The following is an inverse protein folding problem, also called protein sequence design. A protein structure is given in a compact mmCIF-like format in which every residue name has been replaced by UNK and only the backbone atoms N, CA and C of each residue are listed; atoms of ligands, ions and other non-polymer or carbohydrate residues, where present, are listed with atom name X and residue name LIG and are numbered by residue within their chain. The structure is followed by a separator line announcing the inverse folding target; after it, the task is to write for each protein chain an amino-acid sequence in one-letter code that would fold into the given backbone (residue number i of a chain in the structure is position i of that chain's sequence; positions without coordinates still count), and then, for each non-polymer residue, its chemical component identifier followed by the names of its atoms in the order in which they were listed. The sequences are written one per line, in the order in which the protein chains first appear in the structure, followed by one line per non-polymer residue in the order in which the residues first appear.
data_IF_995952166516
#
_entry.id   IF_995952166516
#
_cell.length_a   1.000
_cell.length_b   1.000
_cell.length_c   1.000
_cell.angle_alpha   90.00
_cell.angle_beta   90.00
_cell.angle_gamma   90.00
#
_symmetry.space_group_name_H-M   'P 1'
#
loop_
_entity.id
_entity.type
_entity.pdbx_description
1 polymer ?
#
# COMPACT_ATOMS: atom_id res chain seq x y z
N UNK A 1 7.22 15.74 -77.06
CA UNK A 1 6.59 16.80 -77.22
C UNK A 1 7.09 18.06 -76.36
N UNK A 2 7.54 19.35 -76.55
CA UNK A 2 7.78 20.65 -75.51
C UNK A 2 8.22 20.54 -74.55
N UNK A 3 8.88 21.88 -73.82
CA UNK A 3 9.74 22.98 -74.90
C UNK A 3 10.16 23.47 -74.61
N UNK A 4 11.70 24.02 -74.51
CA UNK A 4 12.12 25.46 -74.10
C UNK A 4 12.03 26.54 -73.10
N UNK A 5 13.17 26.50 -72.60
CA UNK A 5 14.74 27.13 -72.72
C UNK A 5 15.63 27.60 -71.83
N UNK A 6 16.77 27.91 -72.64
CA UNK A 6 17.98 28.38 -71.77
C UNK A 6 17.68 30.06 -71.04
N UNK A 7 18.34 30.34 -70.28
CA UNK A 7 19.67 30.50 -69.47
C UNK A 7 20.34 31.97 -69.51
N UNK A 8 21.26 31.65 -68.73
CA UNK A 8 22.15 33.48 -68.56
C UNK A 8 22.58 33.92 -66.97
N UNK A 9 23.71 34.07 -67.23
CA UNK A 9 24.56 34.37 -65.39
C UNK A 9 24.65 35.61 -65.34
N UNK A 10 24.94 36.90 -64.52
CA UNK A 10 25.66 37.95 -64.13
C UNK A 10 25.85 38.29 -62.60
N UNK A 11 26.97 38.15 -62.21
CA UNK A 11 27.50 38.74 -61.85
C UNK A 11 27.97 39.97 -60.94
N UNK A 12 28.20 40.25 -59.79
CA UNK A 12 29.02 41.59 -59.20
C UNK A 12 28.80 42.38 -57.87
N UNK A 13 29.74 41.78 -56.97
CA UNK A 13 30.30 42.76 -55.71
C UNK A 13 29.63 43.55 -54.58
N UNK A 14 29.64 43.49 -53.20
CA UNK A 14 28.81 43.64 -52.36
C UNK A 14 29.40 45.42 -51.37
N UNK A 15 28.43 45.95 -50.38
CA UNK A 15 28.49 46.97 -49.42
C UNK A 15 28.51 47.04 -48.48
N UNK A 16 28.61 47.98 -47.32
CA UNK A 16 28.32 47.97 -46.21
C UNK A 16 27.43 48.94 -45.67
N UNK A 17 27.26 49.00 -44.68
CA UNK A 17 26.10 49.69 -43.15
C UNK A 17 26.14 51.05 -43.35
N UNK A 18 24.73 51.72 -43.08
CA UNK A 18 25.18 52.58 -42.12
C UNK A 18 23.58 52.40 -41.12
N UNK A 19 24.13 52.74 -39.76
CA UNK A 19 23.44 53.64 -38.96
C UNK A 19 23.10 54.54 -38.37
N UNK A 20 22.31 55.77 -37.78
CA UNK A 20 20.95 55.38 -36.90
C UNK A 20 20.06 56.63 -37.14
N UNK A 21 19.12 56.64 -36.39
CA UNK A 21 18.87 57.57 -35.48
C UNK A 21 17.13 57.65 -34.54
N UNK A 22 16.87 58.78 -34.25
CA UNK A 22 15.73 58.91 -32.46
C UNK A 22 14.91 60.16 -33.66
N UNK A 23 13.92 60.18 -32.41
CA UNK A 23 12.71 59.90 -32.08
C UNK A 23 11.18 60.21 -32.16
N UNK A 24 10.18 60.02 -31.66
CA UNK A 24 10.03 60.65 -29.95
C UNK A 24 8.59 60.51 -29.81
N UNK A 25 8.20 59.93 -28.84
CA UNK A 25 6.88 60.67 -27.70
C UNK A 25 5.31 60.16 -28.40
N UNK A 26 4.11 59.97 -27.85
CA UNK A 26 3.77 60.28 -26.70
C UNK A 26 3.02 59.03 -26.16
N UNK A 27 2.06 59.06 -24.76
CA UNK A 27 1.71 58.04 -23.73
C UNK A 27 0.07 57.54 -24.46
N UNK A 28 -0.15 56.47 -24.24
CA UNK A 28 -1.50 55.78 -23.30
C UNK A 28 -1.13 54.92 -22.77
N UNK A 29 -0.69 54.23 -21.32
CA UNK A 29 -1.56 54.27 -20.56
C UNK A 29 -2.41 53.08 -20.21
N UNK A 30 -1.64 52.46 -19.39
CA UNK A 30 -1.79 50.75 -18.43
C UNK A 30 -0.88 50.51 -18.29
N UNK A 31 0.01 50.06 -16.68
CA UNK A 31 0.97 49.17 -16.63
C UNK A 31 1.31 48.70 -15.13
N UNK A 32 1.18 47.71 -14.38
CA UNK A 32 1.00 47.26 -13.26
C UNK A 32 2.30 47.32 -12.83
N UNK A 33 3.74 48.05 -13.04
CA UNK A 33 4.54 47.76 -12.23
C UNK A 33 5.12 46.57 -11.91
N UNK A 34 6.06 46.27 -13.04
CA UNK A 34 7.09 45.07 -12.39
C UNK A 34 8.33 45.87 -11.46
N UNK A 35 7.82 45.79 -10.12
CA UNK A 35 8.92 46.25 -9.47
C UNK A 35 10.17 44.93 -9.39
N UNK A 36 11.41 45.98 -10.04
CA UNK A 36 12.90 45.36 -10.04
C UNK A 36 13.13 44.86 -8.50
N UNK A 37 13.70 43.77 -8.35
CA UNK A 37 14.00 43.59 -7.21
C UNK A 37 15.61 44.29 -7.42
N UNK A 38 15.77 45.25 -6.45
CA UNK A 38 16.90 45.62 -5.98
C UNK A 38 17.92 44.89 -5.46
N UNK A 39 19.17 44.64 -6.07
CA UNK A 39 20.63 43.79 -4.94
C UNK A 39 20.94 44.79 -3.99
N UNK A 40 20.32 43.93 -2.79
CA UNK A 40 20.76 44.18 -1.29
C UNK A 40 21.55 43.11 -1.15
N UNK A 41 22.31 42.88 -0.71
CA UNK A 41 23.37 41.84 -0.37
C UNK A 41 23.21 41.41 1.56
N UNK A 42 21.89 41.21 1.26
CA UNK A 42 21.27 40.13 2.79
C UNK A 42 21.57 38.83 2.23
N UNK A 43 22.65 38.50 3.50
CA UNK A 43 22.49 36.74 3.94
C UNK A 43 21.48 36.34 4.81
N UNK A 44 20.50 35.87 3.80
CA UNK A 44 19.54 35.34 4.08
C UNK A 44 20.32 33.62 4.62
N UNK A 45 20.07 33.63 5.66
CA UNK A 45 20.36 32.52 6.44
C UNK A 45 19.50 31.33 5.83
N UNK A 46 19.81 30.05 5.25
CA UNK A 46 19.14 29.21 5.33
C UNK A 46 18.00 28.68 6.68
N UNK A 47 16.79 28.76 5.93
CA UNK A 47 15.99 28.13 7.04
C UNK A 47 16.33 27.26 8.03
N UNK A 48 16.40 27.02 9.45
CA UNK A 48 16.80 25.73 10.38
C UNK A 48 15.91 24.54 10.15
N UNK A 49 16.46 23.86 9.31
CA UNK A 49 15.68 22.06 9.66
C UNK A 49 15.06 22.11 11.73
N UNK A 50 13.73 21.97 11.08
CA UNK A 50 13.00 21.38 12.42
C UNK A 50 14.00 20.21 13.11
N UNK A 51 14.05 19.71 14.30
CA UNK A 51 14.94 19.20 14.96
C UNK A 51 13.94 17.61 14.74
N UNK A 52 14.51 16.67 14.67
CA UNK A 52 14.06 15.36 14.09
C UNK A 52 12.53 14.84 15.54
N UNK A 53 12.60 15.33 16.51
CA UNK A 53 11.35 15.52 17.25
C UNK A 53 10.73 16.67 18.14
N UNK A 54 10.05 17.84 16.79
CA UNK A 54 9.64 18.84 17.31
C UNK A 54 9.01 19.30 18.19
N UNK A 55 8.85 19.22 20.05
CA UNK A 55 7.71 19.53 20.76
C UNK A 55 7.25 21.31 20.28
N UNK A 56 5.84 21.08 20.43
CA UNK A 56 4.93 22.23 20.36
C UNK A 56 5.26 23.02 21.46
N UNK A 57 5.85 22.47 22.80
CA UNK A 57 5.65 23.07 24.20
C UNK A 57 7.46 23.78 24.00
N UNK A 58 7.82 23.26 23.46
CA UNK A 58 9.44 23.61 23.72
C UNK A 58 9.63 25.09 22.38
N UNK A 59 8.84 25.13 21.58
CA UNK A 59 8.52 25.91 20.26
C UNK A 59 8.13 27.33 21.32
N UNK A 60 6.82 26.75 21.76
CA UNK A 60 6.19 28.01 21.89
C UNK A 60 6.91 28.18 23.63
N UNK A 61 7.27 28.14 24.02
CA UNK A 61 8.57 28.22 25.42
C UNK A 61 9.76 29.17 25.06
N UNK A 62 10.18 28.79 23.33
CA UNK A 62 11.53 29.44 22.86
C UNK A 62 10.68 30.91 22.17
N UNK A 63 9.55 31.05 22.15
CA UNK A 63 8.82 32.20 21.19
C UNK A 63 8.60 33.09 22.55
N UNK A 64 8.01 32.75 23.98
CA UNK A 64 8.17 33.35 25.05
C UNK A 64 9.72 34.12 25.30
N UNK A 65 10.70 33.01 25.52
CA UNK A 65 12.07 33.64 25.80
C UNK A 65 12.80 35.02 24.55
N UNK A 66 12.21 34.61 23.61
CA UNK A 66 12.76 35.37 22.38
C UNK A 66 11.80 37.04 22.73
N UNK A 67 10.63 36.70 23.14
CA UNK A 67 9.78 37.90 23.29
C UNK A 67 10.44 38.60 24.63
N UNK A 68 10.53 37.49 25.56
CA UNK A 68 11.27 38.22 27.03
C UNK A 68 12.14 39.04 26.65
N UNK A 69 13.73 38.05 25.84
CA UNK A 69 14.97 38.89 25.26
C UNK A 69 14.69 40.09 24.43
N UNK A 70 13.76 40.74 23.90
CA UNK A 70 13.51 41.60 22.55
C UNK A 70 13.54 42.44 24.01
N UNK A 71 12.34 42.35 24.60
CA UNK A 71 11.78 43.36 25.99
C UNK A 71 12.79 43.66 27.01
N UNK A 72 13.84 42.93 27.02
CA UNK A 72 14.99 43.27 27.59
C UNK A 72 16.28 44.02 26.47
N UNK A 73 16.20 44.42 26.12
CA UNK A 73 16.63 45.15 24.60
C UNK A 73 17.99 44.05 24.18
N UNK A 74 17.76 43.09 24.28
CA UNK A 74 19.01 42.06 23.95
C UNK A 74 19.22 41.98 22.01
N UNK A 75 20.56 42.73 22.01
CA UNK A 75 20.69 42.99 20.30
C UNK A 75 20.13 41.71 19.81
N UNK A 76 20.70 40.58 19.67
CA UNK A 76 20.38 39.48 18.96
C UNK A 76 18.83 39.26 19.14
N UNK A 77 18.17 39.16 19.78
CA UNK A 77 16.24 39.23 19.60
C UNK A 77 16.02 40.40 18.86
N UNK A 78 16.49 41.81 19.53
CA UNK A 78 16.35 43.09 17.66
C UNK A 78 16.37 42.89 16.92
N UNK A 79 17.78 42.42 16.66
CA UNK A 79 18.38 42.17 14.92
C UNK A 79 17.07 41.09 14.18
N UNK A 80 16.44 39.91 14.56
CA UNK A 80 15.71 38.68 14.66
C UNK A 80 14.39 39.27 14.64
N UNK A 81 13.54 40.06 15.57
CA UNK A 81 12.50 40.69 14.81
C UNK A 81 12.91 41.72 13.96
N UNK A 82 13.93 42.39 13.55
CA UNK A 82 13.81 43.41 12.08
C UNK A 82 14.01 42.55 11.11
N UNK A 83 14.42 41.20 11.00
CA UNK A 83 14.84 40.58 10.01
C UNK A 83 13.36 40.04 9.35
N UNK A 84 12.50 39.21 10.08
CA UNK A 84 11.30 38.33 10.01
C UNK A 84 10.13 39.09 9.87
N UNK A 85 9.59 40.86 10.73
CA UNK A 85 8.71 41.19 10.40
C UNK A 85 8.38 42.72 9.66
N UNK A 86 8.03 42.50 8.79
CA UNK A 86 7.78 43.58 7.80
C UNK A 86 8.06 45.38 8.50
N UNK A 87 6.82 45.19 9.50
CA UNK A 87 6.40 46.59 10.50
C UNK A 87 7.71 47.18 11.23
N UNK A 88 8.95 46.93 11.58
CA UNK A 88 9.77 46.77 11.65
C UNK A 88 11.16 46.90 11.06
N UNK A 89 10.52 46.74 9.72
CA UNK A 89 12.15 46.89 8.68
C UNK A 89 12.40 48.47 8.84
N UNK A 90 13.69 49.29 9.46
CA UNK A 90 14.15 50.71 9.34
C UNK A 90 14.16 51.39 10.01
N UNK A 91 13.30 50.51 11.44
CA UNK A 91 13.11 51.62 12.55
C UNK A 91 14.71 51.69 13.16
N UNK A 92 14.96 52.85 13.69
CA UNK A 92 16.58 53.26 13.97
C UNK A 92 16.94 52.65 15.35
N UNK A 93 18.31 52.15 15.41
CA UNK A 93 19.04 51.56 16.78
C UNK A 93 18.80 52.53 17.76
N UNK A 94 18.89 53.86 17.36
CA UNK A 94 18.65 54.76 18.39
C UNK A 94 17.58 55.74 19.17
N UNK A 95 16.22 54.54 19.36
CA UNK A 95 15.22 54.74 19.87
C UNK A 95 15.26 53.77 21.37
N UNK A 96 15.16 54.66 22.59
CA UNK A 96 15.15 53.86 23.80
C UNK A 96 14.02 52.68 24.24
N UNK A 97 13.13 52.73 23.93
CA UNK A 97 11.75 51.93 23.81
C UNK A 97 11.81 51.01 22.37
N UNK A 98 11.73 49.67 22.87
CA UNK A 98 11.60 48.74 21.36
C UNK A 98 10.57 49.19 21.03
N UNK A 99 9.76 49.08 19.70
CA UNK A 99 8.20 49.13 19.37
C UNK A 99 7.35 47.56 19.66
N UNK A 100 6.40 48.20 20.12
CA UNK A 100 5.77 47.51 20.59
C UNK A 100 5.03 45.80 20.17
N UNK A 101 5.78 44.53 20.51
CA UNK A 101 5.59 43.54 20.13
C UNK A 101 4.79 42.36 21.26
N UNK A 102 4.50 41.41 20.52
CA UNK A 102 3.11 40.65 20.85
C UNK A 102 4.34 39.24 20.81
N UNK A 103 3.16 38.04 22.04
CA UNK A 103 3.63 36.76 21.47
C UNK A 103 3.17 36.68 19.93
N UNK A 104 2.11 36.99 19.29
CA UNK A 104 2.37 36.24 17.64
C UNK A 104 3.18 36.80 17.19
N UNK A 105 3.76 38.04 17.01
CA UNK A 105 5.19 38.29 16.54
C UNK A 105 6.22 37.36 16.70
N UNK A 106 6.56 36.85 17.99
CA UNK A 106 7.43 36.14 18.44
C UNK A 106 7.19 34.96 17.81
N UNK A 107 6.04 34.06 17.79
CA UNK A 107 5.54 32.89 16.92
C UNK A 107 5.85 33.00 15.70
N UNK A 108 5.88 34.59 15.20
CA UNK A 108 5.92 34.83 13.80
C UNK A 108 7.43 34.21 13.41
N UNK A 109 8.15 34.77 14.26
CA UNK A 109 9.57 35.16 13.97
C UNK A 109 10.31 33.71 14.12
N UNK A 110 10.10 33.30 15.27
CA UNK A 110 10.64 31.23 15.27
C UNK A 110 9.78 30.67 14.20
N UNK A 111 8.56 31.00 14.16
CA UNK A 111 8.48 30.12 12.46
C UNK A 111 8.97 30.39 11.40
N UNK A 112 9.39 31.89 10.81
CA UNK A 112 10.21 32.11 9.84
C UNK A 112 11.53 31.50 9.82
N UNK A 113 12.01 31.01 11.08
CA UNK A 113 13.74 30.79 11.24
C UNK A 113 13.42 29.69 10.74
N UNK A 114 12.15 28.72 11.43
CA UNK A 114 12.25 27.15 10.57
C UNK A 114 12.03 26.93 8.57
N UNK A 115 11.36 28.09 8.33
CA UNK A 115 10.97 28.32 6.70
C UNK A 115 9.28 28.27 6.70
N UNK A 116 8.54 28.39 7.75
CA UNK A 116 7.21 28.62 7.70
C UNK A 116 6.78 29.51 7.40
N UNK A 117 5.61 29.61 6.40
CA UNK A 117 4.81 31.10 6.55
C UNK A 117 4.34 31.60 8.02
N UNK A 118 3.50 30.96 8.67
CA UNK A 118 3.34 31.27 10.00
C UNK A 118 2.97 29.86 11.02
N UNK A 119 3.27 30.53 12.28
CA UNK A 119 3.30 30.02 13.44
C UNK A 119 2.03 28.60 13.10
N UNK A 120 0.81 28.92 12.62
CA UNK A 120 -0.19 28.11 12.04
C UNK A 120 0.14 26.95 11.60
N UNK A 121 0.72 27.30 10.55
CA UNK A 121 1.18 26.48 9.16
C UNK A 121 2.15 25.75 9.99
N UNK A 122 3.39 26.09 10.60
CA UNK A 122 4.29 25.30 11.76
C UNK A 122 3.72 24.39 12.88
N UNK A 123 2.42 24.94 13.06
CA UNK A 123 1.38 24.23 14.72
C UNK A 123 0.95 22.79 13.39
N UNK A 124 0.10 23.20 12.52
CA UNK A 124 -0.05 22.07 11.83
C UNK A 124 0.65 21.17 11.25
N UNK A 125 2.00 21.24 10.59
CA UNK A 125 2.71 20.47 10.38
C UNK A 125 3.58 19.91 11.08
N UNK A 126 3.67 20.21 12.62
CA UNK A 126 4.06 19.36 13.92
C UNK A 126 2.69 18.37 14.31
N UNK A 127 1.63 18.72 14.58
CA UNK A 127 0.38 18.10 15.05
C UNK A 127 0.31 16.90 13.90
N UNK A 128 0.76 17.12 12.62
CA UNK A 128 0.63 16.03 11.54
C UNK A 128 1.68 14.87 11.84
N UNK A 129 2.69 15.41 12.77
CA UNK A 129 4.03 14.35 13.11
C UNK A 129 3.76 13.69 13.93
N UNK A 130 2.86 14.44 14.77
CA UNK A 130 2.53 14.07 16.61
C UNK A 130 1.89 13.11 16.33
N UNK A 131 0.75 13.36 15.62
CA UNK A 131 -0.50 12.62 15.58
C UNK A 131 -0.52 11.27 14.28
N UNK A 132 0.56 10.78 13.80
CA UNK A 132 0.79 9.76 12.80
C UNK A 132 0.42 8.27 13.95
N UNK A 133 -0.42 8.03 13.86
CA UNK A 133 -1.47 6.66 13.96
C UNK A 133 -0.35 5.88 12.90
N UNK A 134 -0.03 4.63 13.73
CA UNK A 134 0.78 3.87 12.85
C UNK A 134 0.62 2.00 13.48
N UNK A 135 0.14 0.90 12.05
CA UNK A 135 -0.06 -0.01 12.82
C UNK A 135 0.75 -0.94 12.80
N UNK A 136 1.20 -1.73 13.19
CA UNK A 136 2.30 -2.52 13.14
C UNK A 136 1.84 -3.59 12.23
N UNK A 137 2.42 -4.06 11.45
CA UNK A 137 2.41 -5.45 10.30
C UNK A 137 3.55 -6.36 10.36
N UNK A 138 3.01 -7.48 9.71
CA UNK A 138 3.43 -8.64 8.99
C UNK A 138 3.20 -8.83 7.41
N UNK A 139 4.66 -9.58 7.12
CA UNK A 139 4.58 -9.82 5.97
C UNK A 139 3.77 -10.99 5.87
N UNK A 140 2.79 -11.06 5.20
CA UNK A 140 1.75 -12.75 4.98
C UNK A 140 2.51 -13.23 3.76
N UNK A 141 2.69 -12.81 2.79
CA UNK A 141 3.71 -13.10 1.62
C UNK A 141 4.21 -12.29 0.11
N UNK A 142 4.54 -13.35 -0.39
CA UNK A 142 4.71 -12.21 -1.89
C UNK A 142 4.35 -13.45 -3.18
N UNK A 143 3.42 -13.21 -3.37
CA UNK A 143 2.99 -13.40 -4.84
C UNK A 143 3.63 -13.24 -6.09
N UNK A 144 3.42 -14.32 -6.85
CA UNK A 144 3.90 -13.76 -8.44
C UNK A 144 2.74 -13.78 -9.46
N UNK A 145 2.43 -12.76 -10.16
CA UNK A 145 1.67 -12.39 -11.25
C UNK A 145 1.82 -13.74 -12.44
N UNK A 146 1.39 -14.89 -12.95
CA UNK A 146 1.65 -15.47 -13.77
C UNK A 146 1.93 -14.95 -15.03
N UNK A 147 0.84 -13.82 -15.40
CA UNK A 147 0.89 -13.28 -16.81
C UNK A 147 2.02 -12.39 -17.29
N UNK A 148 2.34 -11.72 -16.22
CA UNK A 148 3.47 -10.40 -16.65
C UNK A 148 4.45 -10.58 -15.32
N UNK A 149 4.66 -11.81 -14.73
CA UNK A 149 6.26 -11.76 -13.62
C UNK A 149 6.13 -10.58 -12.52
N UNK A 150 4.84 -9.71 -12.58
CA UNK A 150 5.03 -8.40 -11.32
C UNK A 150 4.91 -9.62 -9.96
N UNK A 151 5.45 -8.88 -9.09
CA UNK A 151 5.25 -9.30 -7.44
C UNK A 151 4.18 -8.51 -6.80
N UNK A 152 3.63 -9.35 -5.95
CA UNK A 152 2.89 -8.51 -4.77
C UNK A 152 3.35 -8.71 -3.56
N UNK A 153 4.14 -8.22 -2.90
CA UNK A 153 3.83 -7.83 -1.51
C UNK A 153 2.70 -7.82 -0.45
N UNK A 154 2.04 -8.69 0.52
CA UNK A 154 1.21 -8.28 1.15
C UNK A 154 1.44 -7.79 2.42
N UNK A 155 1.54 -7.02 2.97
CA UNK A 155 1.39 -6.77 4.28
C UNK A 155 0.03 -6.73 5.37
N UNK A 156 0.00 -7.51 6.24
CA UNK A 156 -1.49 -8.00 7.08
C UNK A 156 -0.63 -7.17 8.77
N UNK A 157 -2.09 -6.22 9.37
CA UNK A 157 -1.84 -5.89 10.49
C UNK A 157 -2.15 -6.90 11.62
N UNK A 158 -1.53 -6.61 12.29
CA UNK A 158 -0.98 -7.66 13.84
C UNK A 158 -2.28 -7.26 14.58
N UNK A 159 -3.39 -6.29 15.11
CA UNK A 159 -3.90 -5.45 15.48
C UNK A 159 -5.37 -5.21 15.04
N UNK A 160 -5.59 -5.08 13.50
CA UNK A 160 -6.22 -4.43 12.78
C UNK A 160 -6.66 -5.24 11.52
N UNK A 161 -7.76 -5.52 11.07
CA UNK A 161 -8.13 -6.99 9.78
C UNK A 161 -8.14 -5.90 8.60
N UNK A 162 -7.01 -5.08 8.35
CA UNK A 162 -6.35 -4.74 7.37
C UNK A 162 -5.29 -4.77 6.45
N UNK A 163 -5.11 -5.09 5.62
CA UNK A 163 -4.15 -5.88 4.30
C UNK A 163 -3.88 -5.04 3.28
N UNK A 164 -2.36 -4.77 3.38
CA UNK A 164 -1.52 -3.67 2.47
C UNK A 164 -1.06 -4.63 1.89
N UNK A 165 -1.83 -4.85 -0.19
CA UNK A 165 -0.99 -5.55 -1.06
C UNK A 165 -0.19 -4.02 -1.72
N UNK A 166 1.26 -4.36 -2.14
CA UNK A 166 1.81 -3.35 -3.45
C UNK A 166 2.67 -4.10 -3.88
N UNK A 167 2.76 -3.62 -5.33
CA UNK A 167 2.88 -4.13 -6.45
C UNK A 167 4.95 -3.92 -6.27
N UNK A 168 5.65 -4.42 -6.62
CA UNK A 168 6.74 -4.47 -6.34
C UNK A 168 7.74 -5.14 -7.80
N UNK A 169 9.12 -4.92 -8.07
CA UNK A 169 9.93 -5.22 -8.91
C UNK A 169 10.12 -6.78 -8.61
N UNK A 170 9.85 -7.55 -9.54
CA UNK A 170 10.85 -9.01 -9.44
C UNK A 170 12.07 -9.71 -8.75
N UNK A 171 13.06 -8.77 -8.67
CA UNK A 171 14.11 -8.65 -7.83
C UNK A 171 13.72 -8.33 -6.31
N UNK A 172 13.01 -7.18 -6.03
CA UNK A 172 12.99 -7.46 -4.87
C UNK A 172 11.86 -7.91 -4.14
N UNK A 173 11.20 -8.81 -4.61
CA UNK A 173 10.23 -9.80 -4.83
C UNK A 173 10.54 -10.95 -4.31
N UNK A 174 11.33 -11.59 -5.12
CA UNK A 174 12.12 -12.46 -4.63
C UNK A 174 13.28 -12.91 -3.86
N UNK A 175 13.74 -11.29 -3.59
CA UNK A 175 14.96 -10.93 -2.49
C UNK A 175 13.98 -11.14 -1.25
N UNK A 176 12.96 -10.86 -0.81
CA UNK A 176 11.96 -10.75 -0.15
C UNK A 176 11.61 -12.74 0.72
N UNK A 177 10.88 -12.77 -0.41
CA UNK A 177 10.34 -14.64 -0.76
C UNK A 177 11.66 -15.33 -0.10
N UNK A 178 12.89 -15.79 -0.91
CA UNK A 178 13.83 -16.44 -0.17
C UNK A 178 14.12 -16.07 0.91
N UNK A 179 14.43 -14.78 1.83
CA UNK A 179 14.25 -15.13 3.31
C UNK A 179 13.10 -15.26 3.87
N UNK A 180 11.76 -15.03 3.55
CA UNK A 180 10.50 -16.01 4.52
C UNK A 180 10.40 -16.91 4.11
N UNK A 181 11.23 -18.22 3.08
CA UNK A 181 11.28 -19.45 2.78
C UNK A 181 12.28 -20.11 3.58
N UNK A 182 12.91 -19.39 4.63
CA UNK A 182 14.17 -19.88 5.30
C UNK A 182 15.60 -20.33 4.68
N UNK A 183 15.34 -19.86 2.63
CA UNK A 183 16.15 -20.13 1.59
C UNK A 183 18.06 -19.27 2.20
N UNK A 184 19.04 -20.29 2.69
CA UNK A 184 19.85 -19.65 2.85
C UNK A 184 20.57 -19.75 1.32
N UNK A 185 21.92 -19.00 0.99
CA UNK A 185 22.43 -18.21 -0.26
C UNK A 185 24.33 -18.82 0.34
N UNK A 186 24.90 -19.27 -0.49
CA UNK A 186 26.08 -19.07 -0.55
C UNK A 186 26.87 -17.86 -0.58
N UNK A 187 26.59 -16.76 -1.24
CA UNK A 187 26.44 -15.74 -1.25
C UNK A 187 25.99 -14.61 -0.28
N UNK A 188 26.15 -13.33 0.61
CA UNK A 188 25.00 -12.97 0.48
C UNK A 188 24.28 -12.23 -0.10
N UNK A 189 22.83 -11.91 -0.46
CA UNK A 189 22.37 -10.74 -1.72
C UNK A 189 22.56 -9.41 -0.95
N UNK A 190 21.97 -8.99 -1.37
CA UNK A 190 22.07 -7.18 -1.76
C UNK A 190 21.41 -6.54 0.04
N UNK A 191 20.58 -6.99 0.28
CA UNK A 191 19.77 -6.54 1.42
C UNK A 191 20.55 -7.60 2.84
N UNK A 192 21.19 -8.37 2.83
CA UNK A 192 22.16 -9.10 3.73
C UNK A 192 23.08 -8.55 3.71
N UNK A 193 23.90 -7.98 2.54
CA UNK A 193 25.20 -7.22 2.40
C UNK A 193 24.85 -6.07 3.34
N UNK A 194 23.66 -5.34 3.10
CA UNK A 194 23.31 -4.28 3.40
C UNK A 194 23.02 -4.15 5.19
N UNK A 195 22.77 -5.12 6.14
CA UNK A 195 22.29 -5.37 6.95
C UNK A 195 23.91 -5.53 7.90
N UNK A 196 24.86 -6.59 7.39
CA UNK A 196 26.09 -6.64 7.44
C UNK A 196 26.93 -4.95 7.50
N UNK A 197 26.83 -3.95 6.26
CA UNK A 197 27.46 -3.00 6.27
C UNK A 197 26.89 -2.04 7.66
N UNK A 198 25.57 -2.07 7.90
CA UNK A 198 24.58 -1.30 9.12
C UNK A 198 25.11 -1.64 10.47
N UNK A 199 25.84 -3.15 10.04
CA UNK A 199 26.49 -3.70 11.62
C UNK A 199 28.02 -3.20 11.91
N UNK A 200 28.84 -3.34 10.72
CA UNK A 200 30.33 -2.96 10.67
C UNK A 200 30.70 -1.73 11.27
N UNK A 201 29.28 -0.66 10.89
CA UNK A 201 29.31 0.75 11.01
C UNK A 201 29.03 1.05 12.60
N UNK A 202 28.50 -0.06 13.55
CA UNK A 202 27.44 0.09 14.90
C UNK A 202 26.45 0.40 14.87
N UNK A 203 25.62 0.95 13.52
CA UNK A 203 24.10 0.89 13.36
C UNK A 203 23.25 -0.84 13.83
N UNK A 204 22.05 -0.57 13.95
CA UNK A 204 20.75 -1.35 13.82
C UNK A 204 19.69 -1.02 13.40
N UNK A 205 18.79 -1.69 12.30
CA UNK A 205 17.92 -1.31 11.86
C UNK A 205 16.82 -1.10 13.01
N UNK A 206 16.26 -0.32 13.46
CA UNK A 206 15.19 0.09 14.61
C UNK A 206 13.79 -0.76 14.33
N UNK A 207 13.26 0.28 13.00
CA UNK A 207 11.97 -0.45 12.50
C UNK A 207 12.21 0.05 10.94
N UNK A 208 10.82 -0.50 10.04
CA UNK A 208 10.52 0.55 8.87
C UNK A 208 9.21 1.02 8.82
N UNK A 209 8.94 1.44 7.81
CA UNK A 209 7.26 2.02 8.12
C UNK A 209 7.32 1.95 6.03
N UNK A 210 6.10 1.87 5.60
CA UNK A 210 5.28 2.73 4.67
C UNK A 210 4.81 3.34 4.91
N UNK A 211 5.28 5.16 4.59
CA UNK A 211 5.01 6.09 4.87
C UNK A 211 3.33 6.70 4.28
N UNK A 212 3.79 6.92 2.83
CA UNK A 212 3.49 7.64 2.33
C UNK A 212 2.99 6.95 0.91
N UNK A 213 1.46 7.59 0.49
CA UNK A 213 1.21 7.17 -0.85
C UNK A 213 0.88 8.44 -1.83
N UNK A 214 1.49 8.48 -2.66
CA UNK A 214 1.21 9.87 -3.64
C UNK A 214 1.15 9.47 -5.39
N UNK A 215 -0.03 9.69 -6.17
CA UNK A 215 0.59 9.20 -7.50
C UNK A 215 1.16 8.10 -7.54
N UNK A 216 0.17 7.05 -6.90
CA UNK A 216 0.20 5.50 -6.66
C UNK A 216 1.38 4.90 -6.39
N UNK A 217 2.43 6.01 -6.20
CA UNK A 217 3.71 5.55 -5.62
C UNK A 217 3.84 5.21 -4.08
N UNK A 218 4.04 4.17 -3.64
CA UNK A 218 4.36 4.27 -2.30
C UNK A 218 5.68 4.36 -1.43
N UNK A 219 5.75 5.11 -0.30
CA UNK A 219 7.20 5.74 0.12
C UNK A 219 7.68 4.71 1.40
N UNK A 220 8.83 4.47 1.37
CA UNK A 220 9.23 3.80 2.93
C UNK A 220 10.20 4.67 3.88
N UNK A 221 10.39 4.29 5.07
CA UNK A 221 11.18 4.80 5.78
C UNK A 221 11.67 3.71 6.34
N UNK A 222 13.33 3.95 6.49
CA UNK A 222 13.88 2.74 7.42
C UNK A 222 14.42 3.78 8.19
N UNK A 223 14.07 3.28 9.75
CA UNK A 223 14.59 4.20 11.08
C UNK A 223 15.69 3.24 11.56
N UNK A 224 16.94 3.79 11.66
CA UNK A 224 18.18 3.45 11.72
C UNK A 224 18.64 4.16 13.49
N UNK A 225 19.41 2.63 14.23
CA UNK A 225 19.82 3.76 15.32
C UNK A 225 21.43 3.13 15.42
N UNK A 226 22.30 4.11 15.88
CA UNK A 226 23.31 4.56 16.11
C UNK A 226 24.33 5.33 16.98
N UNK A 227 24.66 4.60 18.31
CA UNK A 227 25.29 5.89 19.11
C UNK A 227 24.37 6.42 20.04
N UNK A 228 23.00 5.56 20.53
CA UNK A 228 21.82 6.69 20.66
C UNK A 228 20.72 7.64 19.89
N UNK A 229 21.74 7.66 18.73
CA UNK A 229 20.96 8.87 18.05
C UNK A 229 20.19 7.62 17.00
N UNK A 230 19.01 8.46 16.81
CA UNK A 230 18.44 7.85 15.43
C UNK A 230 18.02 8.70 14.38
N UNK A 231 18.19 7.70 13.48
CA UNK A 231 18.85 8.12 12.02
C UNK A 231 17.56 7.96 10.98
N UNK A 232 16.49 8.77 10.23
CA UNK A 232 15.55 8.23 9.26
C UNK A 232 16.25 8.45 8.44
N UNK A 233 15.78 7.34 6.89
CA UNK A 233 16.24 7.42 5.66
C UNK A 233 14.82 6.67 4.81
N UNK A 234 14.76 8.00 3.60
CA UNK A 234 13.88 7.82 2.69
C UNK A 234 14.17 5.91 1.80
N UNK A 235 13.63 5.38 1.66
CA UNK A 235 13.67 4.35 0.84
C UNK A 235 12.25 3.98 -0.28
N UNK A 236 12.27 2.79 -1.07
CA UNK A 236 11.69 2.29 -1.50
C UNK A 236 10.63 1.15 -0.24
N UNK A 237 9.52 1.45 -0.18
CA UNK A 237 9.32 -0.34 0.69
C UNK A 237 9.15 -1.25 0.52
N UNK A 238 10.08 -1.94 -0.64
CA UNK A 238 10.21 -3.00 -1.31
C UNK A 238 11.85 -3.14 -0.40
N UNK A 239 12.58 -2.40 -0.38
CA UNK A 239 14.05 -2.41 0.28
C UNK A 239 13.83 -2.40 1.26
N UNK A 240 12.97 -1.60 2.45
CA UNK A 240 13.05 -1.76 3.33
C UNK A 240 12.16 -2.53 3.89
N UNK A 241 11.28 -3.34 3.83
CA UNK A 241 10.71 -4.68 3.65
C UNK A 241 11.51 -5.31 3.55
N UNK A 242 12.79 -5.86 2.87
CA UNK A 242 13.36 -6.92 2.41
C UNK A 242 15.06 -6.69 3.78
N UNK A 243 15.04 -5.68 4.09
CA UNK A 243 15.76 -5.44 5.14
C UNK A 243 15.23 -5.80 6.31
N UNK A 244 13.82 -4.88 6.98
CA UNK A 244 12.98 -5.74 8.16
C UNK A 244 12.81 -7.55 7.96
N UNK A 245 12.66 -7.69 6.92
CA UNK A 245 12.68 -9.46 6.92
C UNK A 245 13.88 -10.17 7.47
N UNK A 246 15.19 -9.42 7.10
CA UNK A 246 16.50 -9.96 7.34
C UNK A 246 16.35 -9.88 9.26
N UNK A 247 16.22 -8.59 9.44
CA UNK A 247 17.01 -7.85 10.56
C UNK A 247 16.38 -8.17 11.56
N UNK A 248 14.81 -8.91 11.38
CA UNK A 248 13.54 -8.64 12.16
C UNK A 248 13.00 -7.66 13.04
N UNK A 249 13.28 -6.83 12.56
CA UNK A 249 13.32 -5.11 12.42
C UNK A 249 11.50 -5.05 11.91
N UNK A 250 10.45 -4.26 13.17
CA UNK A 250 9.44 -4.47 13.06
C UNK A 250 8.80 -3.47 11.74
N UNK A 251 7.60 -3.50 11.11
CA UNK A 251 7.29 -2.91 9.98
C UNK A 251 5.81 -2.57 10.22
N UNK A 252 6.03 -1.30 9.98
CA UNK A 252 4.66 -0.19 9.98
C UNK A 252 4.27 0.18 9.13
N UNK A 253 2.98 0.28 8.91
CA UNK A 253 2.28 1.83 7.91
C UNK A 253 1.56 2.90 9.17
N UNK A 254 1.53 3.70 7.98
CA UNK A 254 0.66 4.84 8.78
C UNK A 254 -0.60 5.03 7.94
N UNK A 255 -1.11 4.94 9.21
CA UNK A 255 -2.93 5.26 9.26
C UNK A 255 -3.63 5.42 7.56
N UNK A 256 -3.02 6.80 7.26
CA UNK A 256 -3.53 7.28 6.18
C UNK A 256 -3.09 6.31 4.68
N UNK A 257 -2.13 5.47 4.89
CA UNK A 257 -1.71 4.60 3.76
C UNK A 257 -3.12 3.44 3.96
N UNK A 258 -3.21 3.34 4.94
CA UNK A 258 -4.14 1.62 5.52
C UNK A 258 -5.43 2.45 4.46
N UNK A 259 -5.99 3.50 5.02
CA UNK A 259 -7.16 4.20 4.75
C UNK A 259 -7.68 4.60 2.84
N UNK A 260 -6.22 4.25 2.40
CA UNK A 260 -6.04 4.90 0.84
C UNK A 260 -6.05 3.72 0.30
N UNK A 261 -4.90 2.32 0.56
CA UNK A 261 -4.88 1.14 -0.15
C UNK A 261 -4.77 0.14 0.70
N UNK A 262 -4.75 -0.16 1.73
CA UNK A 262 -5.30 -0.79 2.66
C UNK A 262 -6.89 -1.60 2.14
N UNK A 263 -7.34 -2.87 2.17
CA UNK A 263 -8.18 -3.82 2.04
C UNK A 263 -8.71 -4.25 3.36
N UNK A 264 -9.68 -4.26 3.77
CA UNK A 264 -10.70 -4.72 4.89
C UNK A 264 -11.72 -6.09 3.86
N UNK A 265 -11.61 -7.54 4.73
CA UNK A 265 -12.17 -8.22 4.35
C UNK A 265 -13.63 -8.93 5.49
N UNK A 266 -14.35 -9.05 4.98
CA UNK A 266 -15.66 -9.68 5.73
C UNK A 266 -14.91 -10.88 6.20
N UNK A 267 -14.95 -11.15 7.49
CA UNK A 267 -14.62 -12.53 8.20
C UNK A 267 -15.92 -13.58 7.98
N UNK A 268 -17.25 -13.25 7.85
CA UNK A 268 -18.31 -14.03 7.23
C UNK A 268 -18.56 -14.65 6.33
N UNK A 269 -18.63 -13.38 5.01
CA UNK A 269 -18.86 -13.46 3.53
C UNK A 269 -17.35 -13.53 3.08
N UNK A 270 -16.32 -13.17 3.13
CA UNK A 270 -15.24 -13.30 2.92
C UNK A 270 -14.99 -11.79 1.49
N UNK A 271 -15.83 -11.56 1.51
CA UNK A 271 -15.63 -10.20 0.51
C UNK A 271 -14.92 -9.40 0.64
N UNK A 272 -14.48 -8.46 -0.22
CA UNK A 272 -13.62 -7.22 0.09
C UNK A 272 -14.12 -5.68 0.51
N UNK A 273 -14.46 -5.49 1.58
CA UNK A 273 -15.00 -4.18 2.24
C UNK A 273 -13.97 -2.90 2.12
N UNK A 274 -13.78 -2.69 0.60
CA UNK A 274 -13.42 -1.28 0.27
C UNK A 274 -13.28 -0.39 1.16
N UNK A 275 -12.03 -0.31 2.00
CA UNK A 275 -12.01 1.24 2.51
C UNK A 275 -11.90 2.38 1.60
N UNK A 276 -12.83 2.41 0.90
CA UNK A 276 -13.16 3.87 0.34
C UNK A 276 -11.82 4.51 -0.83
N UNK A 277 -10.95 3.50 -1.00
CA UNK A 277 -9.67 3.41 -1.96
C UNK A 277 -10.45 3.80 -3.50
N UNK A 278 -9.64 4.98 -3.69
CA UNK A 278 -9.78 5.62 -5.51
C UNK A 278 -8.38 4.50 -6.58
N UNK A 279 -8.03 4.19 -5.23
CA UNK A 279 -7.15 2.88 -6.21
C UNK A 279 -8.73 1.71 -6.55
N UNK A 280 -8.85 1.32 -8.03
CA UNK A 280 -10.24 0.73 -7.93
C UNK A 280 -10.02 -0.35 -8.17
N UNK A 281 -10.20 -1.36 -7.44
CA UNK A 281 -10.73 -2.78 -6.67
C UNK A 281 -11.55 -3.50 -7.85
N UNK A 282 -11.90 -2.78 -8.58
CA UNK A 282 -12.60 -3.10 -9.67
C UNK A 282 -11.77 -4.42 -10.50
N UNK A 283 -10.18 -3.95 -10.77
CA UNK A 283 -9.57 -4.25 -11.01
C UNK A 283 -9.00 -6.10 -10.33
N UNK A 284 -9.37 -5.85 -9.10
CA UNK A 284 -9.87 -7.28 -7.91
C UNK A 284 -11.32 -7.92 -7.83
N UNK A 285 -12.33 -7.12 -8.36
CA UNK A 285 -13.54 -7.48 -8.27
C UNK A 285 -13.81 -8.54 -9.97
N UNK A 286 -12.81 -8.17 -10.75
CA UNK A 286 -12.87 -8.42 -11.74
C UNK A 286 -11.61 -9.70 -11.78
N UNK A 287 -11.73 -10.64 -11.49
CA UNK A 287 -11.42 -12.08 -10.88
C UNK A 287 -12.23 -12.91 -11.82
N UNK A 288 -11.56 -12.65 -12.73
CA UNK A 288 -11.86 -13.30 -14.31
C UNK A 288 -11.63 -14.85 -13.86
N UNK A 289 -12.55 -15.56 -14.66
CA UNK A 289 -12.43 -17.38 -14.36
C UNK A 289 -10.60 -17.88 -14.73
N UNK A 290 -9.97 -17.06 -15.27
CA UNK A 290 -8.96 -17.57 -15.79
C UNK A 290 -7.51 -17.52 -14.97
N UNK A 291 -8.16 -16.08 -13.88
CA UNK A 291 -7.14 -16.03 -13.11
C UNK A 291 -6.31 -17.12 -11.75
N UNK A 292 -7.70 -17.59 -10.92
CA UNK A 292 -7.43 -18.60 -10.33
C UNK A 292 -7.74 -19.77 -10.80
N UNK A 293 -6.95 -20.49 -11.83
CA UNK A 293 -7.57 -22.19 -12.13
C UNK A 293 -7.90 -22.78 -11.05
N UNK A 294 -9.05 -23.86 -11.31
CA UNK A 294 -8.66 -24.99 -10.28
C UNK A 294 -7.99 -25.59 -10.15
N UNK A 295 -7.44 -26.55 -9.35
CA UNK A 295 -6.07 -27.71 -9.39
C UNK A 295 -6.68 -28.70 -9.96
N UNK A 296 -6.02 -29.64 -10.63
CA UNK A 296 -6.29 -31.24 -11.04
C UNK A 296 -7.30 -31.44 -10.34
N UNK A 297 -7.33 -31.75 -9.03
CA UNK A 297 -7.45 -32.46 -8.09
C UNK A 297 -8.91 -31.73 -7.66
N UNK A 298 -9.32 -30.49 -8.05
CA UNK A 298 -10.99 -29.87 -7.83
C UNK A 298 -11.25 -30.24 -8.98
N UNK A 299 -10.27 -30.11 -10.12
CA UNK A 299 -11.24 -31.03 -11.83
C UNK A 299 -11.84 -31.99 -11.42
N UNK A 300 -10.94 -32.79 -10.93
CA UNK A 300 -11.34 -34.15 -10.59
C UNK A 300 -12.85 -34.69 -9.84
N UNK A 301 -12.82 -33.73 -8.81
CA UNK A 301 -14.46 -33.11 -7.73
C UNK A 301 -15.17 -33.01 -8.49
N UNK A 302 -14.98 -32.15 -9.42
CA UNK A 302 -16.41 -31.18 -10.31
C UNK A 302 -16.84 -32.69 -11.33
N UNK A 303 -15.91 -33.64 -11.83
CA UNK A 303 -16.02 -34.77 -12.76
C UNK A 303 -17.03 -35.55 -11.38
N UNK A 304 -16.10 -36.02 -10.49
CA UNK A 304 -17.56 -36.80 -9.58
C UNK A 304 -18.40 -36.13 -9.39
N UNK A 305 -18.67 -35.32 -8.79
CA UNK A 305 -19.80 -34.11 -8.47
C UNK A 305 -21.03 -34.32 -9.89
N UNK A 306 -20.47 -34.69 -11.17
CA UNK A 306 -21.18 -34.41 -12.38
C UNK A 306 -21.72 -35.87 -12.54
N UNK A 307 -20.87 -36.69 -12.41
CA UNK A 307 -21.44 -38.50 -12.62
C UNK A 307 -22.29 -38.78 -11.53
N UNK A 308 -22.63 -37.74 -9.91
CA UNK A 308 -23.56 -37.91 -8.81
C UNK A 308 -24.76 -36.85 -9.59
N UNK A 309 -25.04 -35.58 -10.71
CA UNK A 309 -25.73 -35.39 -11.22
C UNK A 309 -26.42 -36.53 -12.51
N UNK A 310 -25.73 -36.86 -13.10
CA UNK A 310 -25.93 -38.27 -13.70
C UNK A 310 -26.10 -39.43 -13.13
N UNK A 311 -26.58 -39.78 -12.10
CA UNK A 311 -27.20 -40.48 -10.96
C UNK A 311 -28.01 -40.35 -10.62
N UNK A 312 -28.56 -39.01 -10.67
CA UNK A 312 -29.71 -39.01 -9.04
C UNK A 312 -30.70 -38.45 -10.56
N UNK A 313 -30.39 -37.82 -11.30
CA UNK A 313 -31.55 -37.00 -12.44
C UNK A 313 -31.21 -35.71 -12.30
N UNK A 314 -30.57 -34.72 -12.23
CA UNK A 314 -30.57 -33.52 -11.65
C UNK A 314 -30.03 -32.48 -13.07
N UNK A 315 -30.52 -31.67 -13.31
CA UNK A 315 -30.09 -30.69 -14.47
C UNK A 315 -28.93 -29.56 -14.22
N UNK A 316 -28.44 -29.36 -13.15
CA UNK A 316 -27.41 -28.40 -12.68
C UNK A 316 -26.30 -29.26 -11.19
N UNK A 317 -24.81 -28.71 -11.54
CA UNK A 317 -24.47 -29.28 -10.49
C UNK A 317 -24.46 -28.02 -8.89
N UNK A 318 -25.24 -28.58 -7.58
CA UNK A 318 -25.33 -27.98 -6.74
C UNK A 318 -24.58 -28.09 -5.42
N UNK A 319 -24.14 -27.66 -4.38
CA UNK A 319 -23.65 -27.73 -3.31
C UNK A 319 -23.42 -28.68 -2.77
N UNK A 320 -24.68 -29.58 -2.64
CA UNK A 320 -24.70 -31.38 -2.23
C UNK A 320 -23.71 -31.93 -3.01
N UNK A 321 -23.92 -31.55 -4.54
CA UNK A 321 -22.87 -32.71 -5.21
C UNK A 321 -21.31 -32.25 -4.99
N UNK A 322 -21.09 -31.02 -4.84
CA UNK A 322 -19.98 -30.76 -4.42
C UNK A 322 -19.34 -31.19 -3.00
N UNK A 323 -20.25 -30.94 -2.43
CA UNK A 323 -20.01 -31.69 -0.65
C UNK A 323 -19.86 -33.14 -0.85
N UNK A 324 -20.45 -33.82 -1.26
CA UNK A 324 -20.37 -35.55 -1.53
C UNK A 324 -18.82 -35.88 -2.51
N UNK A 325 -18.52 -34.99 -3.49
CA UNK A 325 -18.03 -35.28 -4.37
C UNK A 325 -16.67 -35.08 -3.08
N UNK A 326 -16.57 -33.78 -2.43
CA UNK A 326 -15.23 -33.74 -1.61
C UNK A 326 -15.54 -35.07 -0.30
N UNK A 327 -16.70 -35.20 0.13
CA UNK A 327 -16.45 -36.21 1.13
C UNK A 327 -16.32 -37.50 0.78
N UNK A 328 -16.35 -38.12 -0.78
CA UNK A 328 -15.84 -39.30 -1.58
C UNK A 328 -14.69 -39.00 -1.89
N UNK A 329 -13.95 -38.01 -1.55
CA UNK A 329 -12.22 -37.79 -1.43
C UNK A 329 -11.04 -38.62 -0.76
N UNK A 330 -10.01 -39.23 -1.16
CA UNK A 330 -9.23 -40.10 -0.38
C UNK A 330 -8.20 -39.48 -0.07
N UNK A 331 -7.62 -38.95 -0.74
CA UNK A 331 -6.10 -38.81 -0.85
C UNK A 331 -5.98 -36.93 -0.72
N UNK A 332 -6.48 -36.74 -1.40
CA UNK A 332 -6.76 -34.59 -1.59
C UNK A 332 -7.00 -34.08 -0.46
N UNK A 333 -6.59 -32.63 -0.64
CA UNK A 333 -7.02 -31.85 0.48
C UNK A 333 -7.61 -31.63 0.90
N UNK A 334 -8.64 -31.59 0.81
CA UNK A 334 -10.07 -31.15 1.12
C UNK A 334 -10.35 -32.75 2.36
N UNK A 335 -10.00 -33.75 1.66
CA UNK A 335 -10.14 -35.06 2.71
C UNK A 335 -9.09 -34.65 4.17
N UNK A 336 -7.94 -34.30 3.87
CA UNK A 336 -7.65 -33.93 5.00
C UNK A 336 -7.71 -33.25 5.78
N UNK A 337 -8.13 -31.95 5.60
CA UNK A 337 -8.85 -30.83 6.33
C UNK A 337 -9.84 -31.18 7.25
N UNK A 338 -11.44 -31.88 6.10
CA UNK A 338 -12.34 -32.38 7.01
C UNK A 338 -11.96 -33.60 7.74
N UNK A 339 -10.75 -34.22 7.61
CA UNK A 339 -10.46 -35.25 8.71
C UNK A 339 -9.66 -34.58 10.20
N UNK A 340 -8.88 -33.84 9.98
CA UNK A 340 -8.36 -32.73 11.19
C UNK A 340 -9.50 -31.85 11.88
N UNK A 341 -10.58 -31.38 10.97
CA UNK A 341 -11.77 -31.07 11.28
C UNK A 341 -12.76 -32.18 12.32
N UNK A 342 -12.14 -33.63 12.42
CA UNK A 342 -13.12 -34.21 13.23
C UNK A 342 -14.42 -34.69 12.34
N UNK A 343 -14.80 -34.46 11.17
CA UNK A 343 -15.85 -34.57 10.50
C UNK A 343 -16.06 -36.10 10.88
N UNK A 344 -17.52 -36.49 10.96
CA UNK A 344 -17.85 -37.46 10.69
C UNK A 344 -18.59 -37.45 9.33
N UNK A 345 -17.65 -38.48 8.21
CA UNK A 345 -17.61 -38.30 6.84
C UNK A 345 -19.17 -39.13 6.72
N UNK A 346 -19.01 -40.09 7.46
CA UNK A 346 -20.11 -41.41 7.04
C UNK A 346 -21.65 -40.78 7.50
N UNK A 347 -21.75 -40.08 8.45
CA UNK A 347 -22.99 -39.32 9.01
C UNK A 347 -22.72 -38.69 7.97
N UNK A 348 -22.03 -37.61 7.21
CA UNK A 348 -22.29 -36.69 6.86
C UNK A 348 -22.69 -36.92 5.01
N UNK A 349 -22.12 -38.59 4.86
CA UNK A 349 -22.59 -38.75 3.68
C UNK A 349 -23.90 -39.05 3.53
N UNK A 350 -24.47 -39.74 4.72
CA UNK A 350 -25.66 -40.74 5.02
C UNK A 350 -26.51 -39.22 5.04
N UNK A 351 -26.11 -38.33 5.50
CA UNK A 351 -27.28 -37.21 5.26
C UNK A 351 -27.33 -36.66 4.09
N UNK A 352 -26.86 -36.55 3.11
CA UNK A 352 -26.70 -36.34 2.22
C UNK A 352 -27.53 -37.80 0.57
N UNK A 353 -27.54 -38.58 1.54
CA UNK A 353 -28.11 -39.69 0.59
C UNK A 353 -29.65 -40.36 1.15
N UNK A 354 -30.41 -39.63 2.43
CA UNK A 354 -30.84 -39.72 2.95
C UNK A 354 -31.81 -38.61 1.85
N UNK A 355 -31.34 -37.59 2.38
CA UNK A 355 -32.08 -36.28 0.99
C UNK A 355 -31.92 -36.16 -0.28
N UNK A 356 -31.26 -37.38 -0.63
CA UNK A 356 -30.92 -37.25 -2.34
C UNK A 356 -31.79 -37.34 -2.86
N UNK A 357 -33.26 -36.35 -3.69
CA UNK A 357 -34.17 -36.93 -4.62
C UNK A 357 -33.59 -37.11 -5.32
N UNK A 358 -34.61 -37.77 -5.96
CA UNK A 358 -34.07 -38.21 -7.55
C UNK A 358 -35.43 -37.74 -8.61
N UNK A 359 -34.51 -36.39 -9.94
CA UNK A 359 -34.70 -36.02 -10.61
C UNK A 359 -35.10 -36.55 -11.86
N UNK A 360 -35.22 -36.19 -12.55
CA UNK A 360 -35.90 -37.13 -14.51
C UNK A 360 -34.13 -36.94 -15.09
N UNK A 361 -33.94 -38.42 -15.68
CA UNK A 361 -33.08 -38.72 -15.91
C UNK A 361 -32.95 -38.40 -17.44
N UNK A 362 -33.73 -38.19 -18.06
CA UNK A 362 -34.35 -37.69 -19.87
C UNK A 362 -33.90 -35.92 -19.88
N UNK A 363 -33.83 -35.39 -18.82
CA UNK A 363 -33.21 -33.88 -18.90
C UNK A 363 -32.05 -33.35 -19.00
N UNK A 364 -31.12 -34.02 -18.47
CA UNK A 364 -29.81 -34.37 -18.24
C UNK A 364 -29.11 -34.02 -19.09
N UNK A 365 -28.30 -32.74 -19.63
CA UNK A 365 -27.61 -32.25 -20.45
C UNK A 365 -26.39 -33.09 -20.42
N UNK A 366 -25.63 -33.11 -21.75
CA UNK A 366 -24.14 -33.62 -21.49
C UNK A 366 -22.99 -32.47 -21.65
N UNK A 367 -23.49 -31.28 -21.36
CA UNK A 367 -22.70 -30.15 -20.40
C UNK A 367 -23.52 -30.14 -19.28
N UNK A 368 -22.71 -30.02 -18.50
CA UNK A 368 -23.98 -29.36 -17.19
C UNK A 368 -23.37 -28.38 -16.87
N UNK A 369 -24.22 -27.40 -16.33
CA UNK A 369 -24.39 -25.81 -15.94
C UNK A 369 -23.95 -25.90 -14.05
N UNK A 370 -23.56 -25.24 -13.71
CA UNK A 370 -23.40 -25.07 -12.50
C UNK A 370 -24.64 -24.15 -11.75
N UNK A 371 -25.65 -24.13 -10.86
CA UNK A 371 -26.44 -23.62 -10.03
C UNK A 371 -25.79 -22.16 -9.65
N UNK A 372 -26.93 -21.13 -8.87
CA UNK A 372 -26.10 -19.79 -8.66
C UNK A 372 -25.27 -20.50 -7.39
N UNK A 373 -26.01 -21.42 -6.88
CA UNK A 373 -25.55 -21.25 -5.57
C UNK A 373 -24.27 -21.80 -5.37
N UNK A 374 -24.16 -22.99 -6.37
CA UNK A 374 -22.61 -23.98 -6.63
C UNK A 374 -21.51 -22.66 -7.38
N UNK A 375 -21.98 -21.60 -8.10
CA UNK A 375 -21.36 -20.51 -8.61
C UNK A 375 -20.65 -19.60 -7.34
N UNK A 376 -21.81 -19.27 -6.18
CA UNK A 376 -21.21 -18.42 -5.39
C UNK A 376 -19.65 -19.30 -4.32
N UNK A 377 -20.19 -20.78 -4.48
CA UNK A 377 -19.39 -21.72 -3.82
C UNK A 377 -18.14 -21.47 -4.49
N UNK A 378 -18.33 -21.37 -6.26
CA UNK A 378 -16.63 -21.45 -6.32
C UNK A 378 -16.34 -20.45 -6.19
N UNK A 379 -17.00 -19.12 -6.53
CA UNK A 379 -16.28 -17.59 -6.57
C UNK A 379 -15.39 -17.79 -5.13
N UNK A 380 -16.45 -18.12 -4.16
CA UNK A 380 -15.69 -17.97 -2.48
C UNK A 380 -14.69 -18.82 -2.55
N UNK A 381 -14.91 -19.68 -3.19
CA UNK A 381 -13.19 -20.76 -3.04
C UNK A 381 -12.18 -20.40 -3.57
N UNK A 382 -12.71 -19.62 -4.77
CA UNK A 382 -11.52 -18.69 -5.41
C UNK A 382 -10.95 -17.65 -4.61
N UNK A 383 -11.82 -16.82 -4.04
CA UNK A 383 -11.59 -15.75 -3.27
C UNK A 383 -11.08 -16.39 -1.87
N UNK A 384 -11.17 -17.65 -1.31
CA UNK A 384 -10.25 -18.00 0.23
C UNK A 384 -9.02 -18.43 -0.26
N UNK A 385 -8.65 -18.61 -1.46
CA UNK A 385 -7.55 -19.13 -2.14
C UNK A 385 -6.56 -17.67 -2.29
N UNK A 386 -7.33 -16.93 -2.85
CA UNK A 386 -6.30 -15.41 -3.01
C UNK A 386 -6.11 -14.82 -1.65
N UNK A 387 -6.71 -15.54 -0.93
CA UNK A 387 -6.71 -14.26 0.63
C UNK A 387 -5.78 -15.15 1.28
N UNK A 388 -5.72 -16.70 1.55
CA UNK A 388 -4.33 -17.33 2.13
C UNK A 388 -3.23 -17.41 1.07
N UNK A 389 -3.09 -16.64 0.08
CA UNK A 389 -2.04 -16.66 -1.13
C UNK A 389 -1.62 -17.85 -1.35
N UNK A 390 -2.52 -18.92 -1.95
CA UNK A 390 -2.25 -20.14 -2.14
C UNK A 390 -2.54 -20.19 -3.65
N UNK A 391 -1.48 -20.75 -4.73
CA UNK A 391 -1.69 -20.19 -6.74
C UNK A 391 -2.80 -20.70 -6.81
N UNK A 392 -3.82 -22.04 -6.54
CA UNK A 392 -4.42 -22.64 -7.41
C UNK A 392 -5.92 -22.41 -6.53
N UNK A 393 -7.18 -22.76 -6.59
CA UNK A 393 -8.00 -23.35 -5.90
C UNK A 393 -8.34 -24.74 -5.97
N UNK A 394 -8.00 -25.64 -4.48
CA UNK A 394 -8.44 -26.95 -4.67
C UNK A 394 -9.10 -27.10 -3.90
N UNK A 395 -9.96 -28.61 -3.41
CA UNK A 395 -10.65 -29.09 -2.84
C UNK A 395 -11.17 -28.64 -1.22
N UNK A 396 -9.71 -28.65 -1.02
CA UNK A 396 -9.32 -27.19 0.67
C UNK A 396 -10.22 -26.43 0.31
N UNK A 397 -10.21 -25.57 -0.96
CA UNK A 397 -10.54 -24.08 -1.15
C UNK A 397 -12.35 -24.33 -1.52
N UNK A 398 -12.56 -25.47 -1.81
CA UNK A 398 -14.25 -25.61 -2.36
C UNK A 398 -14.61 -25.65 -0.78
N UNK A 399 -13.86 -26.88 0.37
CA UNK A 399 -14.74 -26.72 1.39
C UNK A 399 -14.82 -25.44 2.02
N UNK A 400 -14.14 -24.65 2.38
CA UNK A 400 -14.08 -23.22 2.69
C UNK A 400 -15.34 -22.27 2.06
N UNK A 401 -15.26 -22.54 0.92
CA UNK A 401 -16.43 -21.92 0.13
C UNK A 401 -17.67 -22.42 0.25
N UNK A 402 -18.00 -23.95 0.20
CA UNK A 402 -18.85 -24.59 1.10
C UNK A 402 -19.44 -23.85 2.35
N UNK A 403 -18.44 -23.90 3.26
CA UNK A 403 -18.50 -22.99 4.74
C UNK A 403 -19.42 -21.43 4.50
N UNK A 404 -19.03 -20.75 4.00
CA UNK A 404 -19.13 -19.78 3.40
C UNK A 404 -20.30 -18.96 2.74
N UNK A 405 -20.54 -20.05 2.12
CA UNK A 405 -22.09 -19.60 1.02
C UNK A 405 -22.76 -19.94 1.52
N UNK A 406 -22.90 -20.92 2.71
CA UNK A 406 -24.13 -20.82 4.43
C UNK A 406 -25.55 -20.99 2.87
N UNK A 407 -25.03 -22.03 2.39
CA UNK A 407 -26.93 -22.40 1.19
C UNK A 407 -26.62 -23.92 1.17
N UNK A 408 -28.51 -24.38 1.00
CA UNK A 408 -29.07 -25.64 0.78
C UNK A 408 -28.41 -26.25 2.09
N UNK A 409 -28.78 -27.98 1.80
CA UNK A 409 -28.08 -29.39 3.04
C UNK A 409 -26.93 -29.13 3.07
N UNK A 410 -26.18 -28.35 1.97
CA UNK A 410 -24.56 -28.53 2.39
C UNK A 410 -23.83 -27.98 3.73
N UNK A 411 -24.58 -27.03 3.49
CA UNK A 411 -24.27 -25.62 4.90
C UNK A 411 -24.74 -26.42 5.91
N UNK A 412 -25.83 -26.63 6.24
CA UNK A 412 -26.78 -27.68 6.99
C UNK A 412 -25.51 -28.46 7.81
N UNK A 413 -25.68 -29.45 6.58
CA UNK A 413 -24.72 -30.96 7.46
C UNK A 413 -22.87 -30.41 7.57
N UNK A 414 -22.55 -29.41 7.64
CA UNK A 414 -21.11 -28.73 8.29
C UNK A 414 -21.73 -28.28 9.02
N UNK A 415 -22.64 -27.26 9.26
CA UNK A 415 -22.62 -26.65 10.47
C UNK A 415 -23.01 -27.14 11.69
N UNK A 416 -23.98 -28.64 11.55
CA UNK A 416 -24.85 -29.39 12.17
C UNK A 416 -23.59 -30.20 13.02
N UNK A 417 -22.22 -30.78 12.19
CA UNK A 417 -20.97 -31.02 12.79
C UNK A 417 -20.26 -30.24 13.10
N UNK A 418 -20.64 -28.86 13.53
CA UNK A 418 -19.59 -27.83 14.49
C UNK A 418 -18.36 -27.39 13.57
N UNK A 419 -18.58 -27.61 12.46
CA UNK A 419 -17.28 -26.91 11.50
C UNK A 419 -17.43 -25.24 12.03
N UNK A 420 -16.63 -24.71 12.04
CA UNK A 420 -16.75 -22.74 12.01
C UNK A 420 -15.99 -22.55 11.09
N UNK A 421 -15.68 -21.80 10.31
CA UNK A 421 -14.83 -21.01 9.42
C UNK A 421 -13.32 -20.76 9.84
N UNK A 422 -13.32 -20.46 11.11
CA UNK A 422 -11.72 -20.09 11.95
C UNK A 422 -11.22 -21.15 11.58
N UNK A 423 -12.19 -22.34 12.16
CA UNK A 423 -11.47 -23.04 12.15
C UNK A 423 -10.86 -23.91 10.85
N UNK A 424 -11.91 -24.09 10.19
CA UNK A 424 -11.34 -24.59 8.93
C UNK A 424 -10.10 -23.90 8.37
N UNK A 425 -10.43 -22.55 8.10
CA UNK A 425 -9.27 -22.07 7.26
C UNK A 425 -8.09 -22.04 8.39
N UNK A 426 -7.55 -22.20 9.82
CA UNK A 426 -6.60 -22.29 10.19
C UNK A 426 -6.08 -23.93 9.35
N UNK A 427 -6.98 -25.08 9.41
CA UNK A 427 -6.17 -26.30 9.32
C UNK A 427 -5.87 -26.15 7.63
N UNK A 428 -6.75 -25.34 7.05
CA UNK A 428 -6.44 -25.17 5.29
C UNK A 428 -4.70 -24.60 5.20
N UNK A 429 -4.68 -23.51 6.26
CA UNK A 429 -3.17 -22.90 6.06
C UNK A 429 -2.00 -23.75 6.68
N UNK A 430 -2.26 -23.99 7.93
CA UNK A 430 -1.64 -25.40 8.52
C UNK A 430 -0.93 -26.39 7.58
N UNK A 431 -2.20 -26.61 6.78
CA UNK A 431 -2.03 -27.99 5.34
C UNK A 431 -0.68 -27.18 4.61
N UNK A 432 -1.48 -26.07 4.08
CA UNK A 432 -0.35 -25.64 3.02
C UNK A 432 1.31 -25.17 3.48
N UNK A 433 1.08 -24.87 4.46
CA UNK A 433 2.47 -24.23 5.50
C UNK A 433 3.16 -25.71 5.80
N UNK A 434 2.64 -26.47 5.89
CA UNK A 434 3.58 -28.01 5.37
C UNK A 434 3.70 -28.79 4.44
N UNK A 435 3.28 -28.11 2.88
CA UNK A 435 3.44 -28.95 1.82
C UNK A 435 4.82 -28.42 1.04
N UNK A 436 4.56 -27.16 1.56
CA UNK A 436 5.75 -26.12 0.27
C UNK A 436 7.14 -26.61 1.28
#
# INVERSE_FOLDING_TARGET
MMQSCFGGSLRVRAKAEPTPFHDGTTNTLFCPITRTPGKRKGVLMPPQSLPARPSLEQLKNQAKDLLKAYRAGRPSAVARFRELIPRLFGAPDDQPDPPSVSLRDAQHVVAGEYGFPSWSHMTIHIQERENILMFEMTVEGVKVNPKNQQRVVVLKGKEVNKYLPMWIGPAEGDAIAMKLLGKETVRPLTHDLMDSMIGDLGGTVKRVIVSELKSETFFGKIVLQRNGTTIERDSRPSDAIALAVRTGAPIYAEDAVLDRAGVEFDPESGEAISTNSQWDLRSFSEIKESDYAFSEEAKRLFGEAGKRVFRLGHEEVTPEHILSALLEEVEGAGARVLAELGLDLDGARAKLEEHAERGDRESVRELLDFSEASQRVLHLARTEAYMIFHGQAGSEHLLLGLILADEGLAAQILKESGIKIEAARAAVRKMIDSAE
#
